data_IF_184895114128
#
_entry.id   IF_184895114128
#
_cell.length_a   1.000
_cell.length_b   1.000
_cell.length_c   1.000
_cell.angle_alpha   90.00
_cell.angle_beta   90.00
_cell.angle_gamma   90.00
#
_symmetry.space_group_name_H-M   'P 1'
#
loop_
_entity.id
_entity.type
_entity.pdbx_description
1 polymer ?
#
# COMPACT_ATOMS: atom_id res chain seq x y z
N UNK A 1 -22.96 -37.18 -47.85
CA UNK A 1 -21.41 -37.50 -46.63
C UNK A 1 -21.88 -36.24 -46.28
N UNK A 2 -22.29 -35.90 -45.27
CA UNK A 2 -22.51 -34.83 -44.15
C UNK A 2 -21.44 -33.87 -43.42
N UNK A 3 -20.37 -33.07 -43.97
CA UNK A 3 -19.37 -32.73 -42.10
C UNK A 3 -19.95 -31.98 -41.56
N UNK A 4 -19.67 -32.79 -40.22
CA UNK A 4 -20.05 -32.33 -38.92
C UNK A 4 -19.07 -31.27 -38.64
N UNK A 5 -18.72 -29.96 -39.07
CA UNK A 5 -18.11 -29.01 -37.96
C UNK A 5 -18.98 -29.10 -36.36
N UNK A 6 -17.65 -29.70 -35.66
CA UNK A 6 -18.24 -29.60 -34.49
C UNK A 6 -16.66 -28.59 -34.22
N UNK A 7 -17.77 -27.49 -33.60
CA UNK A 7 -16.91 -26.10 -32.86
C UNK A 7 -16.67 -25.96 -31.40
N UNK A 8 -15.25 -26.85 -31.21
CA UNK A 8 -14.68 -26.48 -29.79
C UNK A 8 -14.83 -25.24 -29.17
N UNK A 9 -16.37 -24.66 -28.44
CA UNK A 9 -16.14 -23.48 -27.87
C UNK A 9 -14.99 -23.84 -26.58
N UNK A 10 -13.59 -23.58 -26.81
CA UNK A 10 -12.87 -23.45 -25.41
C UNK A 10 -13.25 -22.28 -24.14
N UNK A 11 -14.00 -22.44 -23.83
CA UNK A 11 -14.36 -21.59 -22.31
C UNK A 11 -13.28 -21.48 -21.89
N UNK A 12 -12.43 -20.12 -22.03
CA UNK A 12 -11.28 -19.23 -21.52
C UNK A 12 -11.55 -18.93 -20.42
N UNK A 13 -11.85 -19.88 -19.42
CA UNK A 13 -12.32 -19.30 -17.84
C UNK A 13 -10.97 -18.38 -17.18
N UNK A 14 -11.25 -16.65 -17.83
CA UNK A 14 -10.53 -16.12 -16.66
C UNK A 14 -10.63 -16.07 -15.67
N UNK A 15 -9.07 -16.00 -14.64
CA UNK A 15 -9.75 -16.75 -13.62
C UNK A 15 -9.76 -15.73 -13.06
N UNK A 16 -11.35 -15.39 -12.20
CA UNK A 16 -11.76 -14.14 -11.32
C UNK A 16 -10.84 -14.08 -10.17
N UNK A 17 -10.23 -12.95 -10.75
CA UNK A 17 -9.27 -12.01 -9.18
C UNK A 17 -10.32 -11.95 -8.47
N UNK A 18 -10.52 -12.52 -6.96
CA UNK A 18 -11.02 -12.73 -5.71
C UNK A 18 -10.40 -11.36 -5.37
N UNK A 19 -11.23 -10.38 -5.52
CA UNK A 19 -11.26 -8.88 -4.66
C UNK A 19 -10.77 -9.62 -3.06
N UNK A 20 -9.86 -9.47 -2.37
CA UNK A 20 -9.63 -10.24 -1.06
C UNK A 20 -9.77 -9.06 -0.21
N UNK A 21 -10.84 -8.92 0.62
CA UNK A 21 -11.49 -8.42 1.55
C UNK A 21 -10.12 -8.36 2.86
N UNK A 22 -9.91 -9.14 2.83
CA UNK A 22 -8.76 -9.54 3.62
C UNK A 22 -7.54 -8.47 4.15
N UNK A 23 -7.18 -7.57 2.69
CA UNK A 23 -6.07 -6.73 2.67
C UNK A 23 -4.42 -7.51 2.04
N UNK A 24 -3.47 -6.94 2.90
CA UNK A 24 -2.52 -7.21 2.87
C UNK A 24 -1.95 -8.79 4.13
N UNK A 25 -1.11 -9.61 3.58
CA UNK A 25 -1.04 -10.66 4.96
C UNK A 25 0.25 -10.38 5.62
N UNK A 26 0.04 -10.67 6.99
CA UNK A 26 0.92 -10.06 8.00
C UNK A 26 2.85 -10.17 7.44
N UNK A 27 2.86 -11.74 6.65
CA UNK A 27 4.08 -12.03 6.65
C UNK A 27 5.10 -11.08 5.24
N UNK A 28 3.72 -9.81 4.33
CA UNK A 28 4.46 -8.79 3.37
C UNK A 28 4.93 -7.99 4.55
N UNK A 29 4.99 -7.57 5.73
CA UNK A 29 4.88 -6.54 6.43
C UNK A 29 6.75 -6.58 6.26
N UNK A 30 7.58 -7.47 6.00
CA UNK A 30 9.01 -7.72 5.99
C UNK A 30 9.66 -6.92 4.54
N UNK A 31 9.50 -7.35 3.30
CA UNK A 31 9.31 -7.41 1.95
C UNK A 31 8.70 -6.27 1.47
N UNK A 32 7.30 -5.84 1.74
CA UNK A 32 6.27 -5.24 0.89
C UNK A 32 5.92 -5.94 -0.19
N UNK A 33 5.82 -6.85 -0.36
CA UNK A 33 5.45 -8.20 -1.58
C UNK A 33 4.28 -8.46 -1.02
N UNK A 34 3.36 -8.29 -1.99
CA UNK A 34 2.24 -9.20 -2.05
C UNK A 34 2.14 -10.39 -2.41
N UNK A 35 1.42 -11.43 -1.89
CA UNK A 35 1.38 -12.93 -1.69
C UNK A 35 0.70 -13.16 -3.53
N UNK A 36 0.82 -12.49 -4.35
CA UNK A 36 0.27 -13.03 -5.63
C UNK A 36 1.01 -13.50 -6.60
N UNK A 37 2.10 -14.45 -6.11
CA UNK A 37 3.02 -15.22 -6.57
C UNK A 37 3.56 -15.33 -8.44
N UNK A 38 3.32 -13.98 -8.25
CA UNK A 38 3.98 -12.81 -9.80
C UNK A 38 4.71 -11.71 -9.17
N UNK A 39 6.06 -11.32 -10.12
CA UNK A 39 7.44 -10.57 -9.67
C UNK A 39 6.36 -8.85 -9.39
N UNK A 40 7.01 -7.90 -8.95
CA UNK A 40 7.04 -6.98 -8.89
C UNK A 40 7.01 -5.97 -10.27
N UNK A 41 6.70 -4.96 -10.66
CA UNK A 41 6.73 -4.16 -11.66
C UNK A 41 8.11 -3.24 -11.44
N UNK A 42 8.72 -3.56 -12.61
CA UNK A 42 10.37 -3.05 -12.64
C UNK A 42 10.07 -1.32 -13.20
N UNK A 43 8.84 -1.22 -13.43
CA UNK A 43 9.24 0.28 -13.97
C UNK A 43 8.83 0.78 -12.80
N UNK A 44 8.88 2.46 -13.09
CA UNK A 44 8.77 3.34 -12.35
C UNK A 44 7.14 3.28 -11.88
N UNK A 45 6.88 3.53 -10.58
CA UNK A 45 5.64 3.43 -10.30
C UNK A 45 4.73 4.57 -10.70
N UNK A 46 3.73 4.82 -11.08
CA UNK A 46 2.83 6.03 -11.19
C UNK A 46 2.20 6.34 -10.20
N UNK A 47 2.75 5.72 -9.11
CA UNK A 47 1.88 6.49 -7.61
C UNK A 47 2.86 7.52 -7.28
N UNK A 48 2.42 8.87 -6.33
CA UNK A 48 2.80 9.45 -5.53
C UNK A 48 2.24 10.10 -4.79
N UNK A 49 2.48 10.35 -3.16
CA UNK A 49 2.62 11.07 -1.87
C UNK A 49 2.50 12.83 -2.03
N UNK A 50 1.02 12.74 -1.50
CA UNK A 50 0.43 14.19 -1.22
C UNK A 50 0.99 13.83 0.45
N UNK A 51 1.82 14.67 1.11
CA UNK A 51 2.62 14.90 2.40
C UNK A 51 2.26 16.34 3.04
N UNK A 52 2.53 16.49 4.19
CA UNK A 52 2.20 17.70 4.79
C UNK A 52 2.92 18.51 3.95
N UNK A 53 3.17 20.34 4.24
CA UNK A 53 3.54 21.18 4.16
C UNK A 53 5.28 21.43 4.54
N UNK A 54 5.31 20.63 5.76
CA UNK A 54 6.69 20.78 6.50
C UNK A 54 6.78 18.80 6.77
N UNK A 55 8.03 19.06 6.91
CA UNK A 55 9.36 17.49 6.96
C UNK A 55 9.40 17.44 8.76
N UNK A 56 9.37 18.63 9.44
CA UNK A 56 9.92 18.76 10.52
C UNK A 56 8.97 18.14 11.41
N UNK A 57 9.03 17.29 12.02
CA UNK A 57 7.54 16.23 12.94
C UNK A 57 8.41 16.40 14.57
N UNK A 58 7.41 16.18 15.57
CA UNK A 58 7.64 16.28 16.65
C UNK A 58 7.15 14.74 17.25
N UNK A 59 8.02 14.26 18.16
CA UNK A 59 7.60 13.05 18.61
C UNK A 59 5.66 13.11 19.38
N UNK A 60 4.71 12.06 19.25
CA UNK A 60 3.57 12.09 19.01
C UNK A 60 2.80 12.79 18.03
N UNK A 61 3.33 13.39 17.46
CA UNK A 61 2.77 14.14 16.11
C UNK A 61 1.76 13.26 15.79
N UNK A 62 0.64 14.02 15.01
CA UNK A 62 -0.16 13.33 14.04
C UNK A 62 -0.55 13.60 12.68
N UNK A 63 -0.32 13.75 11.59
CA UNK A 63 -0.63 14.46 10.41
C UNK A 63 -1.30 13.51 9.15
N UNK A 64 -1.88 13.95 8.31
CA UNK A 64 -2.47 13.20 6.82
C UNK A 64 -1.79 13.04 6.14
N UNK A 65 -1.44 11.76 5.06
CA UNK A 65 -0.99 11.81 4.51
C UNK A 65 -1.60 10.92 3.10
N UNK A 66 -1.31 11.30 1.96
CA UNK A 66 -2.42 10.35 0.80
C UNK A 66 -1.40 10.03 0.27
N UNK A 67 -1.44 8.71 -0.14
CA UNK A 67 -1.03 7.74 -1.88
C UNK A 67 -2.08 8.21 -2.58
N UNK A 68 -1.44 8.98 -4.07
CA UNK A 68 -2.45 8.79 -4.99
C UNK A 68 -1.90 8.32 -6.15
N UNK A 69 -2.74 7.65 -7.36
CA UNK A 69 -2.25 7.97 -8.66
C UNK A 69 -1.85 9.03 -9.41
N UNK A 70 -0.61 8.84 -10.18
CA UNK A 70 -0.54 10.36 -10.80
C UNK A 70 -1.75 10.89 -12.39
N UNK A 71 -2.52 10.04 -12.69
CA UNK A 71 -3.13 10.29 -13.32
C UNK A 71 -4.61 9.18 -13.22
N UNK A 72 -5.96 9.55 -14.03
CA UNK A 72 -7.43 9.22 -13.87
C UNK A 72 -7.03 7.41 -13.88
N UNK A 73 -6.60 6.86 -14.71
CA UNK A 73 -5.86 5.44 -15.21
C UNK A 73 -4.98 4.93 -13.84
N UNK A 74 -4.41 5.30 -13.14
CA UNK A 74 -3.55 4.60 -12.41
C UNK A 74 -4.40 4.59 -11.02
N UNK A 75 -5.08 3.91 -11.10
CA UNK A 75 -6.13 3.07 -9.49
C UNK A 75 -5.42 2.71 -8.63
N UNK A 76 -6.05 2.23 -7.52
CA UNK A 76 -5.35 1.50 -6.73
C UNK A 76 -6.93 0.45 -6.24
N UNK A 77 -6.12 -0.96 -6.50
CA UNK A 77 -7.09 -2.12 -5.78
C UNK A 77 -6.41 -2.46 -4.40
N UNK A 78 -5.50 -2.59 -4.13
CA UNK A 78 -4.67 -3.16 -2.72
C UNK A 78 -3.70 -2.25 -2.52
N UNK A 79 -3.11 -2.05 -1.60
CA UNK A 79 -2.20 -1.20 -1.07
C UNK A 79 -1.42 -2.03 0.56
N UNK A 80 0.22 -1.55 0.60
CA UNK A 80 0.32 -1.76 2.07
C UNK A 80 1.11 -0.70 2.18
N UNK A 81 1.32 0.06 3.37
CA UNK A 81 1.94 1.34 3.42
C UNK A 81 2.53 1.10 5.30
N UNK A 82 3.89 1.38 5.18
CA UNK A 82 4.66 1.40 6.81
C UNK A 82 5.59 2.83 6.20
N UNK A 83 6.08 3.06 7.46
CA UNK A 83 6.94 4.16 7.96
C UNK A 83 8.08 3.66 8.26
N UNK A 84 9.50 3.92 7.90
CA UNK A 84 10.65 2.83 8.37
C UNK A 84 11.58 4.21 9.09
N UNK A 85 12.33 3.95 9.69
CA UNK A 85 13.59 4.79 10.16
C UNK A 85 14.14 4.65 8.99
N UNK A 86 14.98 5.41 8.57
CA UNK A 86 16.37 5.42 7.41
C UNK A 86 17.38 4.55 7.81
N UNK A 87 17.48 3.30 6.76
CA UNK A 87 18.79 2.13 7.38
C UNK A 87 17.99 1.41 7.96
N UNK A 88 16.46 1.62 8.88
CA UNK A 88 16.02 0.38 9.72
C UNK A 88 14.94 -0.68 8.33
N UNK A 89 15.03 -1.57 8.28
CA UNK A 89 13.67 -2.66 8.03
C UNK A 89 12.14 -2.76 8.81
N UNK A 90 12.53 -2.15 10.20
CA UNK A 90 11.70 -2.01 11.09
C UNK A 90 10.05 -1.21 10.55
N UNK A 91 8.82 -1.27 10.93
CA UNK A 91 7.94 -0.30 10.74
C UNK A 91 7.85 0.65 11.79
N UNK A 92 7.39 1.63 12.35
CA UNK A 92 7.49 2.32 13.06
C UNK A 92 6.23 3.59 13.42
N UNK A 93 6.15 3.93 14.35
CA UNK A 93 4.57 4.52 14.68
C UNK A 93 3.42 4.07 14.62
N UNK A 94 2.58 4.73 14.18
CA UNK A 94 0.59 4.02 14.43
C UNK A 94 0.27 4.73 13.26
N UNK A 95 -0.51 3.96 12.71
CA UNK A 95 -1.27 4.47 11.31
C UNK A 95 -3.08 4.31 11.65
N UNK A 96 -3.75 5.02 11.63
CA UNK A 96 -5.07 5.23 12.10
C UNK A 96 -5.97 5.25 10.66
N UNK A 97 -7.00 4.47 10.28
CA UNK A 97 -8.07 4.71 9.21
C UNK A 97 -8.61 5.70 9.90
N UNK A 98 -9.16 6.49 8.55
CA UNK A 98 -10.26 7.92 8.80
C UNK A 98 -11.05 7.10 7.98
N UNK A 99 -12.75 7.80 8.47
CA UNK A 99 -14.13 7.61 7.75
C UNK A 99 -14.26 7.56 6.25
N UNK A 100 -15.24 7.03 5.79
CA UNK A 100 -15.12 6.71 4.44
C UNK A 100 -13.78 6.08 3.74
N UNK A 101 -13.10 5.61 3.97
CA UNK A 101 -11.66 5.23 3.56
C UNK A 101 -11.50 3.69 3.39
N UNK A 102 -11.38 2.80 2.58
CA UNK A 102 -11.07 1.27 2.42
C UNK A 102 -9.96 0.96 2.69
N UNK A 103 -9.81 1.35 4.43
CA UNK A 103 -8.66 1.02 5.06
C UNK A 103 -8.45 0.35 6.35
N UNK A 104 -7.58 -0.48 6.64
CA UNK A 104 -7.41 -0.93 7.69
C UNK A 104 -5.86 -1.10 8.15
N UNK A 105 -5.51 -0.93 10.01
CA UNK A 105 -4.58 -1.06 10.44
C UNK A 105 -4.35 -2.77 10.17
N UNK A 106 -2.23 -2.74 10.06
CA UNK A 106 -1.64 -4.21 10.40
C UNK A 106 -1.00 -3.83 11.14
N UNK A 107 -0.65 -5.20 12.34
CA UNK A 107 0.66 -4.96 13.07
C UNK A 107 1.61 -5.57 12.63
N UNK A 108 2.78 -5.17 12.02
CA UNK A 108 3.83 -5.85 11.75
C UNK A 108 5.12 -5.86 12.73
N UNK A 109 5.32 -6.82 12.71
CA UNK A 109 6.55 -7.36 13.90
C UNK A 109 5.73 -6.78 15.24
N UNK A 110 6.91 -6.08 15.75
CA UNK A 110 6.73 -6.10 17.65
C UNK A 110 5.86 -4.86 18.03
N UNK A 111 5.52 -3.76 16.38
CA UNK A 111 4.64 -2.52 16.87
C UNK A 111 3.20 -2.87 16.98
N UNK A 112 2.35 -1.93 16.87
CA UNK A 112 0.88 -1.72 16.93
C UNK A 112 0.08 -1.43 16.01
N UNK A 113 -0.46 -1.06 14.94
CA UNK A 113 -1.07 -0.79 13.76
C UNK A 113 -0.06 -0.13 13.27
N UNK A 114 1.38 -0.21 13.38
CA UNK A 114 2.27 0.25 12.66
C UNK A 114 2.23 -0.14 11.40
N UNK A 115 1.07 -0.35 10.77
CA UNK A 115 1.26 -0.50 8.77
C UNK A 115 -0.12 -0.32 8.56
N UNK A 116 -0.50 -0.02 7.06
CA UNK A 116 -1.87 0.13 6.90
C UNK A 116 -2.20 -0.47 5.30
N UNK A 117 -3.40 -1.29 5.48
CA UNK A 117 -3.42 -2.43 4.76
C UNK A 117 -4.97 -1.60 4.01
N UNK A 118 -5.26 -2.06 2.43
CA UNK A 118 -6.69 -2.21 2.18
C UNK A 118 -7.70 -2.62 3.30
N UNK A 119 -9.06 -2.57 3.28
CA UNK A 119 -10.21 -3.78 2.97
C UNK A 119 -10.96 -3.57 1.48
N UNK A 120 -12.10 -4.52 1.95
CA UNK A 120 -12.19 -4.97 0.18
C UNK A 120 -12.56 -3.66 -0.26
N UNK A 121 -11.91 -3.29 -1.50
CA UNK A 121 -12.16 -2.14 -2.42
C UNK A 121 -12.86 -2.99 -3.79
N UNK A 122 -14.04 -2.29 -3.61
CA UNK A 122 -14.97 -3.18 -4.21
C UNK A 122 -15.01 -2.02 -6.15
N UNK A 123 -14.16 -1.55 -5.81
CA UNK A 123 -14.32 -0.04 -7.11
C UNK A 123 -12.83 0.86 -6.56
N UNK A 124 -11.64 0.52 -8.22
CA UNK A 124 -10.74 0.82 -7.39
C UNK A 124 -10.77 2.69 -7.43
N UNK A 125 -9.79 2.70 -6.65
CA UNK A 125 -9.68 4.19 -5.94
C UNK A 125 -8.70 5.20 -6.38
N UNK A 126 -8.79 6.21 -6.89
CA UNK A 126 -7.58 7.21 -7.24
C UNK A 126 -6.66 7.59 -6.17
N UNK A 127 -7.23 7.72 -4.88
CA UNK A 127 -6.30 7.86 -3.92
C UNK A 127 -6.97 7.45 -2.59
N UNK A 128 -5.45 6.96 -1.53
CA UNK A 128 -6.06 6.65 -0.37
C UNK A 128 -5.37 7.85 1.09
N UNK A 129 -6.35 8.11 1.98
CA UNK A 129 -6.04 9.19 2.67
C UNK A 129 -5.99 8.41 4.11
N UNK A 130 -5.15 9.02 5.05
CA UNK A 130 -4.88 7.96 6.18
C UNK A 130 -3.88 9.20 7.34
N UNK A 131 -4.40 8.64 8.44
CA UNK A 131 -3.22 9.23 9.97
C UNK A 131 -2.47 8.75 10.20
N UNK A 132 -1.24 9.29 10.29
CA UNK A 132 -0.10 8.76 10.74
C UNK A 132 0.24 9.31 11.93
N UNK A 133 0.74 8.77 13.07
CA UNK A 133 1.28 9.48 14.38
C UNK A 133 2.77 9.22 14.58
N UNK A 134 3.80 9.76 14.59
CA UNK A 134 5.37 9.49 14.73
C UNK A 134 5.15 9.13 16.43
N UNK A 135 5.97 8.30 16.50
CA UNK A 135 6.65 7.47 17.91
C UNK A 135 6.58 8.37 18.87
N UNK A 136 6.28 7.93 19.89
CA UNK A 136 6.68 8.62 21.10
C UNK A 136 8.05 9.02 21.59
N UNK A 137 8.88 7.65 21.62
CA UNK A 137 10.17 7.42 21.84
C UNK A 137 11.49 7.95 20.57
N UNK A 138 10.51 8.65 19.46
CA UNK A 138 11.41 8.98 18.54
C UNK A 138 12.56 10.03 18.81
N UNK A 139 13.82 10.40 18.05
CA UNK A 139 14.54 11.07 18.68
C UNK A 139 14.98 12.58 18.14
N UNK A 140 15.37 13.12 18.38
CA UNK A 140 15.98 14.56 18.08
C UNK A 140 17.01 14.28 16.94
N UNK A 141 16.56 14.60 15.57
CA UNK A 141 17.21 14.53 14.54
C UNK A 141 16.88 12.77 13.56
N UNK A 142 16.52 12.31 14.35
CA UNK A 142 15.97 10.95 13.64
C UNK A 142 15.12 11.26 12.63
N UNK A 143 15.56 10.63 11.18
CA UNK A 143 14.43 10.20 9.75
C UNK A 143 13.98 8.84 9.72
N UNK A 144 12.60 9.40 8.87
CA UNK A 144 11.61 8.15 8.71
C UNK A 144 11.22 8.79 7.26
N UNK A 145 10.80 7.53 6.22
CA UNK A 145 10.15 8.37 5.60
C UNK A 145 8.86 6.72 4.96
N UNK A 146 7.88 6.92 4.55
CA UNK A 146 7.14 6.13 4.08
C UNK A 146 6.99 4.99 2.86
N UNK A 147 7.12 3.74 2.77
CA UNK A 147 6.86 2.71 1.72
C UNK A 147 5.51 2.50 1.78
N UNK A 148 5.37 2.37 0.78
CA UNK A 148 3.86 1.55 -0.13
C UNK A 148 4.54 0.86 -1.09
N UNK A 149 3.70 -0.16 -1.30
CA UNK A 149 2.79 -1.21 -2.24
C UNK A 149 1.61 -1.14 -2.68
N UNK A 150 1.65 -0.65 -3.86
CA UNK A 150 0.27 -0.30 -4.49
C UNK A 150 0.40 -1.33 -5.67
N UNK A 151 -1.00 -2.29 -5.51
CA UNK A 151 -1.62 -3.30 -6.59
C UNK A 151 -2.38 -2.49 -7.49
N UNK A 152 -2.56 -2.14 -8.83
CA UNK A 152 -3.87 -2.39 -9.40
C UNK A 152 -4.74 -3.26 -9.94
N UNK A 153 -3.89 -4.21 -9.88
CA UNK A 153 -4.85 -5.50 -9.76
C UNK A 153 -3.85 -6.84 -9.55
N UNK A 154 -4.38 -7.86 -9.47
CA UNK A 154 -3.93 -9.25 -8.73
C UNK A 154 -2.53 -9.80 -9.39
N UNK A 155 -1.57 -8.91 -11.14
CA UNK A 155 -1.03 -9.42 -11.16
C UNK A 155 -0.17 -8.37 -11.58
N UNK A 156 -0.81 -6.90 -11.27
CA UNK A 156 0.58 -5.86 -11.89
C UNK A 156 0.62 -4.97 -10.72
N UNK A 157 1.27 -4.56 -9.76
CA UNK A 157 1.80 -3.56 -8.46
C UNK A 157 3.32 -3.84 -8.24
N UNK A 158 2.95 -2.49 -7.98
CA UNK A 158 5.06 -2.11 -7.40
C UNK A 158 5.00 -1.99 -5.83
N UNK A 159 6.21 -2.24 -5.58
CA UNK A 159 6.53 -2.21 -4.39
C UNK A 159 7.66 -1.23 -3.55
N UNK A 160 7.89 -1.08 -2.51
CA UNK A 160 8.48 0.20 -1.61
C UNK A 160 8.50 1.35 -2.45
N UNK A 161 7.44 1.80 -3.23
CA UNK A 161 7.64 3.02 -3.46
C UNK A 161 8.01 4.09 -1.99
N UNK A 162 9.05 4.93 -2.36
CA UNK A 162 9.15 5.96 -1.28
C UNK A 162 8.78 7.13 -1.16
N UNK A 163 8.46 7.70 -0.20
CA UNK A 163 8.45 8.73 0.27
C UNK A 163 9.50 9.87 0.24
N UNK A 164 9.12 11.43 -0.19
CA UNK A 164 10.39 11.91 0.94
C UNK A 164 10.41 11.62 2.40
N UNK A 165 11.34 12.32 3.25
CA UNK A 165 12.11 11.91 4.35
C UNK A 165 11.23 13.19 5.42
N UNK A 166 10.67 12.50 6.39
CA UNK A 166 10.22 13.55 7.79
C UNK A 166 11.48 13.72 8.63
N UNK A 167 12.04 14.48 9.14
CA UNK A 167 13.25 14.69 10.39
C UNK A 167 12.34 15.10 11.71
N UNK A 168 12.64 14.22 13.01
CA UNK A 168 12.25 14.67 14.33
C UNK A 168 12.64 16.04 14.56
N UNK A 169 12.23 16.99 14.90
CA UNK A 169 13.01 18.45 15.58
C UNK A 169 13.39 18.40 16.90
#
# INVERSE_FOLDING_TARGET
MAFRCIIFAVAIALPAAWANSAGAPVVACDDLVPQHHVDPQTSPAPYSYVLPQKRTVAPGESFQVTVKGNSKTDTIKGFLVQARTAGDSQSVGTFTSLPGQTTQTLTCGKGQSNALTHTKIEKNVEAITFKYTVPQNAQKGQQFNFLCTVARDGYVFWVRIPSEKFTVG
#
